data_IF_196126852681
#
_entry.id   IF_196126852681
#
_cell.length_a   1.000
_cell.length_b   1.000
_cell.length_c   1.000
_cell.angle_alpha   90.00
_cell.angle_beta   90.00
_cell.angle_gamma   90.00
#
_symmetry.space_group_name_H-M   'P 1'
#
loop_
_entity.id
_entity.type
_entity.pdbx_description
1 polymer ?
#
# COMPACT_ATOMS: atom_id res chain seq x y z
N UNK A 1 9.84 6.83 -15.93
CA UNK A 1 8.57 6.03 -15.35
C UNK A 1 8.15 5.10 -14.40
N UNK A 2 8.94 4.45 -13.74
CA UNK A 2 8.79 3.70 -12.68
C UNK A 2 8.54 4.82 -11.71
N UNK A 3 9.22 6.01 -11.16
CA UNK A 3 9.11 6.79 -10.01
C UNK A 3 7.59 7.47 -9.90
N UNK A 4 6.89 7.49 -11.37
CA UNK A 4 6.07 8.54 -11.59
C UNK A 4 4.70 6.91 -10.92
N UNK A 5 5.14 5.99 -11.33
CA UNK A 5 4.15 5.03 -10.97
C UNK A 5 4.21 4.60 -9.25
N UNK A 6 5.09 5.01 -8.63
CA UNK A 6 4.92 4.46 -7.62
C UNK A 6 4.70 5.95 -6.79
N UNK A 7 4.79 7.17 -7.41
CA UNK A 7 4.49 8.31 -6.45
C UNK A 7 3.13 8.20 -6.50
N UNK A 8 1.60 7.84 -7.63
CA UNK A 8 0.50 7.76 -7.67
C UNK A 8 0.11 6.49 -6.90
N UNK A 9 0.45 5.27 -6.64
CA UNK A 9 0.29 4.38 -6.06
C UNK A 9 0.47 4.65 -4.67
N UNK A 10 1.71 5.58 -3.82
CA UNK A 10 1.77 6.39 -2.68
C UNK A 10 0.49 7.41 -2.45
N UNK A 11 -0.19 8.44 -4.01
CA UNK A 11 -0.88 9.07 -3.07
C UNK A 11 -2.61 8.37 -3.25
N UNK A 12 -2.77 7.41 -3.69
CA UNK A 12 -3.87 6.35 -3.61
C UNK A 12 -3.85 5.71 -2.01
N UNK A 13 -3.00 5.31 -1.62
CA UNK A 13 -2.59 4.76 -0.49
C UNK A 13 -2.75 5.76 0.65
N UNK A 14 -2.19 6.79 0.25
CA UNK A 14 -2.42 8.28 1.56
C UNK A 14 -3.89 8.30 1.77
N UNK A 15 -4.71 8.57 0.03
CA UNK A 15 -6.13 9.08 0.31
C UNK A 15 -7.05 7.70 1.12
N UNK A 16 -6.71 6.51 0.95
CA UNK A 16 -7.19 5.47 1.50
C UNK A 16 -7.12 5.57 2.92
N UNK A 17 -5.93 5.91 3.35
CA UNK A 17 -5.82 5.59 4.99
C UNK A 17 -6.41 7.20 5.43
N UNK A 18 -6.61 8.33 4.63
CA UNK A 18 -7.24 9.66 4.94
C UNK A 18 -8.92 9.26 5.30
N UNK A 19 -9.28 8.43 4.78
CA UNK A 19 -10.98 8.38 4.43
C UNK A 19 -11.19 7.41 5.56
N UNK A 20 -10.09 6.27 5.90
CA UNK A 20 -10.32 5.46 6.77
C UNK A 20 -10.55 6.10 8.61
N UNK A 21 -9.71 6.86 8.50
CA UNK A 21 -9.37 8.04 9.71
C UNK A 21 -10.42 8.92 9.74
N UNK A 22 -10.68 9.66 8.71
CA UNK A 22 -12.10 10.84 8.98
C UNK A 22 -13.36 9.66 8.64
N UNK A 23 -13.23 8.26 8.22
CA UNK A 23 -14.73 7.97 8.61
C UNK A 23 -15.05 6.79 9.81
N UNK A 24 -14.09 6.09 10.72
CA UNK A 24 -14.09 5.02 11.60
C UNK A 24 -12.97 5.96 12.86
N UNK A 25 -11.75 5.88 12.84
CA UNK A 25 -11.18 6.64 14.04
C UNK A 25 -11.13 7.73 14.56
N UNK A 26 -11.94 8.95 13.49
CA UNK A 26 -12.73 10.14 14.42
C UNK A 26 -13.79 9.53 15.10
N UNK A 27 -14.85 9.03 14.44
CA UNK A 27 -15.99 8.55 15.05
C UNK A 27 -15.38 7.63 16.57
N UNK A 28 -14.45 6.74 16.59
CA UNK A 28 -14.18 5.91 17.78
C UNK A 28 -13.17 7.10 19.16
N UNK A 29 -12.58 7.85 18.23
CA UNK A 29 -12.19 8.84 19.13
C UNK A 29 -13.48 10.05 19.68
N UNK A 30 -14.28 10.27 18.90
CA UNK A 30 -15.60 10.78 19.44
C UNK A 30 -16.38 10.40 20.74
N UNK A 31 -16.99 8.58 20.65
CA UNK A 31 -16.58 7.69 21.66
C UNK A 31 -16.15 7.74 22.79
N UNK A 32 -14.95 7.44 22.69
CA UNK A 32 -13.81 7.22 23.59
C UNK A 32 -13.91 8.65 24.46
N UNK A 33 -14.06 9.60 23.90
CA UNK A 33 -14.48 11.12 25.06
C UNK A 33 -15.56 11.17 25.02
N UNK A 34 -16.63 11.10 25.38
CA UNK A 34 -17.74 10.34 25.46
C UNK A 34 -18.10 9.46 26.07
N UNK A 35 -17.66 8.37 26.55
CA UNK A 35 -17.33 7.49 27.48
C UNK A 35 -16.41 7.91 28.71
N UNK A 36 -15.29 8.30 28.30
CA UNK A 36 -14.59 9.04 29.74
C UNK A 36 -15.28 10.24 30.01
N UNK A 37 -16.02 11.23 29.80
CA UNK A 37 -16.70 12.27 30.43
C UNK A 37 -17.55 11.24 30.81
N UNK A 38 -18.48 10.26 30.26
CA UNK A 38 -19.80 9.48 31.23
C UNK A 38 -19.15 8.72 32.80
N UNK A 39 -17.72 8.45 32.71
CA UNK A 39 -16.73 7.51 33.92
C UNK A 39 -16.68 9.08 34.28
N UNK A 40 -16.51 10.21 34.49
CA UNK A 40 -16.08 11.41 35.23
C UNK A 40 -16.74 12.39 35.80
N UNK A 41 -18.47 11.72 35.35
CA UNK A 41 -19.87 12.47 35.86
C UNK A 41 -20.15 11.73 37.46
N UNK A 42 -19.85 10.17 37.37
CA UNK A 42 -19.64 9.37 38.65
C UNK A 42 -19.37 10.05 39.73
N UNK A 43 -19.82 10.61 40.25
CA UNK A 43 -19.40 10.87 41.73
C UNK A 43 -19.29 10.11 42.95
N UNK A 44 -20.06 8.92 42.12
CA UNK A 44 -19.81 7.87 43.87
C UNK A 44 -18.66 7.05 43.14
N UNK A 45 -18.37 6.81 42.02
CA UNK A 45 -16.74 6.41 42.19
C UNK A 45 -16.15 6.87 42.68
N UNK A 46 -15.00 5.74 42.84
CA UNK A 46 -13.44 6.56 43.84
C UNK A 46 -12.43 6.75 42.74
N UNK A 47 -11.67 8.05 42.68
CA UNK A 47 -10.71 8.16 41.72
C UNK A 47 -10.38 6.80 40.74
N UNK A 48 -9.49 5.67 41.57
CA UNK A 48 -9.03 4.11 40.97
C UNK A 48 -9.84 3.38 40.19
N UNK A 49 -11.92 4.06 40.47
CA UNK A 49 -12.78 3.22 40.05
C UNK A 49 -12.49 3.93 38.23
N UNK A 50 -12.75 5.31 38.30
CA UNK A 50 -12.74 6.40 37.63
C UNK A 50 -11.97 6.30 36.53
N UNK A 51 -10.47 6.25 37.50
CA UNK A 51 -9.60 5.92 36.26
C UNK A 51 -9.18 4.54 35.06
N UNK A 52 -10.04 3.26 35.82
CA UNK A 52 -9.62 1.98 35.56
C UNK A 52 -10.76 2.31 34.11
N UNK A 53 -12.53 2.87 34.34
CA UNK A 53 -13.27 3.40 33.34
C UNK A 53 -12.33 4.28 32.23
N UNK A 54 -12.01 5.05 32.34
CA UNK A 54 -11.27 5.95 31.21
C UNK A 54 -10.52 4.62 30.53
N UNK A 55 -9.28 3.65 31.09
CA UNK A 55 -8.33 3.01 30.42
C UNK A 55 -9.03 1.92 29.59
N UNK A 56 -10.68 1.81 30.28
CA UNK A 56 -11.45 0.53 29.37
C UNK A 56 -11.92 1.55 28.22
N UNK A 57 -12.40 2.69 28.20
CA UNK A 57 -12.81 3.84 27.11
C UNK A 57 -11.72 3.55 25.90
N UNK A 58 -10.26 3.93 26.46
CA UNK A 58 -9.26 4.14 25.65
C UNK A 58 -8.92 2.06 24.84
N UNK A 59 -9.05 1.78 25.50
CA UNK A 59 -8.78 0.42 24.94
C UNK A 59 -9.42 0.22 22.81
N UNK A 60 -10.66 0.47 22.92
CA UNK A 60 -10.91 -0.10 21.40
C UNK A 60 -10.29 0.93 20.44
N UNK A 61 -10.24 2.32 21.14
CA UNK A 61 -9.18 3.00 19.85
C UNK A 61 -7.62 2.73 19.69
N UNK A 62 -7.16 2.02 20.66
CA UNK A 62 -6.20 1.89 20.80
C UNK A 62 -5.74 0.43 19.75
N UNK A 63 -6.67 -0.56 20.00
CA UNK A 63 -6.35 -1.41 19.25
C UNK A 63 -7.14 -1.17 17.59
N UNK A 64 -8.24 0.00 16.94
CA UNK A 64 -8.48 -0.04 16.09
C UNK A 64 -6.98 0.65 15.58
N UNK A 65 -6.08 1.63 16.37
CA UNK A 65 -5.11 2.56 15.67
C UNK A 65 -3.84 1.13 15.39
N UNK A 66 -3.82 0.22 16.08
CA UNK A 66 -3.05 -0.79 16.34
C UNK A 66 -2.99 -1.45 15.05
N UNK A 67 -4.32 -2.07 14.58
CA UNK A 67 -4.66 -2.65 13.28
C UNK A 67 -4.66 -2.36 12.34
N UNK A 68 -4.94 -1.11 11.88
CA UNK A 68 -4.64 -0.05 10.81
C UNK A 68 -3.62 -0.11 10.66
N UNK A 69 -2.75 0.55 11.60
CA UNK A 69 -1.40 0.72 11.67
C UNK A 69 -0.41 -0.81 10.49
N UNK A 70 -0.45 -1.52 12.00
CA UNK A 70 -0.15 -3.11 11.16
C UNK A 70 -0.88 -3.58 9.81
N UNK A 71 -1.66 -3.55 9.46
CA UNK A 71 -2.32 -3.53 7.82
C UNK A 71 -1.80 -2.74 7.09
N UNK A 72 -1.77 -1.75 7.58
CA UNK A 72 -1.14 -0.47 6.29
C UNK A 72 0.21 -1.15 6.06
N UNK A 73 0.86 -1.26 7.05
CA UNK A 73 2.35 -1.80 6.93
C UNK A 73 2.68 -3.06 6.20
N UNK A 74 1.97 -3.98 6.32
CA UNK A 74 1.86 -5.30 5.76
C UNK A 74 1.22 -4.81 3.79
N UNK A 75 0.73 -4.09 3.83
CA UNK A 75 0.15 -3.31 2.23
C UNK A 75 1.18 -2.94 2.10
N UNK A 76 2.03 -2.40 2.47
CA UNK A 76 3.27 -1.37 1.70
C UNK A 76 4.34 -2.21 1.15
N UNK A 77 4.86 -3.22 2.73
CA UNK A 77 5.54 -4.33 2.32
C UNK A 77 5.68 -5.00 0.86
N UNK A 78 4.16 -5.55 0.80
CA UNK A 78 3.47 -6.23 -0.12
C UNK A 78 3.72 -5.84 -1.55
N UNK A 79 3.23 -4.90 -1.26
CA UNK A 79 3.27 -3.56 -2.72
C UNK A 79 4.66 -2.97 -3.35
N UNK A 80 5.38 -2.59 -2.42
CA UNK A 80 6.81 -2.45 -3.14
C UNK A 80 7.54 -3.83 -3.03
N UNK A 81 7.60 -4.94 -2.44
CA UNK A 81 8.00 -6.47 -3.33
C UNK A 81 7.44 -6.87 -4.43
N UNK A 82 5.67 -6.01 -4.73
CA UNK A 82 5.32 -6.49 -6.00
C UNK A 82 5.91 -5.45 -7.10
N UNK A 83 6.03 -4.36 -6.80
CA UNK A 83 6.58 -3.16 -7.65
C UNK A 83 8.22 -3.68 -8.06
N UNK A 84 9.04 -4.19 -7.28
CA UNK A 84 10.19 -4.99 -7.78
C UNK A 84 10.29 -5.87 -8.21
N UNK A 85 9.19 -7.09 -7.98
CA UNK A 85 9.03 -7.98 -9.07
C UNK A 85 8.47 -7.75 -10.57
N UNK A 86 7.87 -6.64 -10.44
CA UNK A 86 7.33 -6.75 -11.82
C UNK A 86 8.25 -5.61 -12.96
N UNK A 87 9.15 -4.93 -12.44
CA UNK A 87 10.39 -4.19 -12.70
C UNK A 87 11.26 -5.15 -13.15
N UNK A 88 11.33 -6.10 -12.09
CA UNK A 88 13.06 -7.43 -12.52
C UNK A 88 12.46 -8.13 -13.85
N UNK A 89 10.99 -8.56 -13.96
CA UNK A 89 10.20 -9.53 -14.66
C UNK A 89 10.36 -8.46 -16.53
N UNK A 90 10.08 -7.60 -16.36
CA UNK A 90 10.04 -6.51 -17.41
C UNK A 90 11.08 -6.34 -17.64
N UNK A 91 12.53 -5.93 -17.15
CA UNK A 91 13.89 -6.27 -17.62
C UNK A 91 14.57 -7.40 -17.74
N UNK A 92 13.89 -8.64 -17.80
CA UNK A 92 14.15 -10.02 -18.01
C UNK A 92 13.52 -10.21 -19.46
N UNK A 93 12.51 -9.86 -19.38
CA UNK A 93 11.45 -9.72 -20.95
C UNK A 93 12.55 -9.31 -22.04
N UNK A 94 13.08 -7.80 -21.74
CA UNK A 94 13.33 -6.92 -22.64
C UNK A 94 14.81 -7.71 -22.73
N UNK A 95 15.74 -7.62 -21.89
CA UNK A 95 16.80 -8.88 -21.93
C UNK A 95 16.84 -10.15 -22.71
N UNK A 96 15.20 -10.80 -22.54
CA UNK A 96 15.71 -12.01 -23.18
C UNK A 96 15.06 -11.67 -24.92
N UNK A 97 14.31 -10.66 -24.97
CA UNK A 97 14.11 -10.22 -26.80
C UNK A 97 15.38 -9.71 -27.01
N UNK A 98 15.99 -8.78 -26.41
CA UNK A 98 17.27 -8.45 -27.17
C UNK A 98 18.31 -9.36 -27.12
N UNK A 99 18.33 -10.88 -26.38
CA UNK A 99 18.89 -12.06 -26.89
C UNK A 99 18.50 -12.66 -27.90
N UNK A 100 17.61 -12.64 -28.15
CA UNK A 100 17.01 -13.64 -29.49
C UNK A 100 17.09 -12.59 -30.42
N UNK A 101 17.05 -11.06 -30.64
CA UNK A 101 17.68 -10.39 -31.59
C UNK A 101 19.25 -10.22 -31.99
N UNK A 102 20.27 -10.76 -30.81
CA UNK A 102 21.47 -11.07 -30.85
C UNK A 102 21.93 -12.48 -31.74
N UNK A 103 20.96 -13.49 -31.04
CA UNK A 103 21.41 -14.98 -31.12
C UNK A 103 20.78 -15.46 -32.69
N UNK A 104 20.19 -14.56 -33.65
CA UNK A 104 19.57 -14.60 -34.71
C UNK A 104 21.14 -13.95 -35.71
N UNK A 105 21.99 -14.28 -35.91
CA UNK A 105 23.26 -13.97 -37.33
C UNK A 105 22.39 -14.72 -38.22
N UNK A 106 22.00 -13.59 -39.26
CA UNK A 106 21.23 -14.05 -40.78
C UNK A 106 19.51 -14.03 -40.31
N UNK A 107 19.25 -12.27 -40.74
CA UNK A 107 17.65 -12.57 -41.17
C UNK A 107 17.47 -12.96 -42.39
N UNK A 108 16.86 -13.54 -42.74
CA UNK A 108 16.85 -13.39 -44.56
C UNK A 108 15.04 -12.77 -44.80
N UNK A 109 15.08 -11.54 -44.65
CA UNK A 109 13.73 -10.91 -45.16
C UNK A 109 13.47 -10.88 -46.63
N UNK A 110 12.64 -11.86 -46.73
CA UNK A 110 12.01 -12.23 -47.73
C UNK A 110 11.04 -11.03 -48.53
N UNK A 111 11.51 -10.06 -48.98
CA UNK A 111 10.81 -8.95 -49.80
C UNK A 111 9.98 -9.68 -50.80
N UNK A 112 8.70 -9.90 -51.27
CA UNK A 112 8.63 -10.36 -52.07
C UNK A 112 8.44 -9.37 -53.32
N UNK A 113 9.18 -9.76 -54.27
CA UNK A 113 9.54 -9.36 -55.84
C UNK A 113 11.08 -8.57 -55.60
N UNK A 114 11.86 -8.39 -54.73
CA UNK A 114 13.22 -7.96 -54.88
C UNK A 114 14.25 -9.42 -54.35
N UNK A 115 15.02 -10.20 -55.38
CA UNK A 115 15.82 -11.21 -55.18
C UNK A 115 16.56 -10.63 -53.95
N UNK A 116 17.44 -11.70 -52.79
CA UNK A 116 17.62 -11.82 -52.04
C UNK A 116 18.84 -11.19 -51.56
N UNK A 117 18.37 -9.56 -50.90
CA UNK A 117 19.22 -8.45 -50.57
C UNK A 117 19.62 -8.81 -49.12
N UNK A 118 20.92 -9.27 -48.92
CA UNK A 118 21.58 -9.05 -47.73
C UNK A 118 21.88 -7.54 -47.14
N UNK A 119 21.40 -7.32 -45.91
CA UNK A 119 21.59 -6.37 -45.66
C UNK A 119 22.52 -6.11 -44.40
N UNK A 120 24.03 -5.93 -44.48
CA UNK A 120 24.88 -5.31 -43.46
C UNK A 120 24.91 -4.64 -42.85
#
# INVERSE_FOLDING_TARGET
MAELQQLRVQEAVDSTVKSLERENLRKLQGLLFWCSAGCCEDNQASMQQVHQCIKCCHTPLAQAQALVTNELGKFQDHLARCTTHCNDKGEDLIDAGSKALRGSGSWTVACPGVGMTTCT
#
